data_IF_731517443448
#
_entry.id   IF_731517443448
#
_cell.length_a   1.000
_cell.length_b   1.000
_cell.length_c   1.000
_cell.angle_alpha   90.00
_cell.angle_beta   90.00
_cell.angle_gamma   90.00
#
_symmetry.space_group_name_H-M   'P 1'
#
loop_
_entity.id
_entity.type
_entity.pdbx_description
1 polymer ?
#
# COMPACT_ATOMS: atom_id res chain seq x y z
N UNK A 1 22.84 -68.39 -6.67
CA UNK A 1 22.44 -69.75 -5.99
C UNK A 1 21.57 -69.68 -6.54
N UNK A 2 20.31 -70.83 -6.76
CA UNK A 2 19.11 -71.08 -7.07
C UNK A 2 18.22 -69.40 -6.65
N UNK A 3 17.30 -69.26 -7.91
CA UNK A 3 15.88 -69.16 -8.11
C UNK A 3 14.86 -69.30 -7.61
N UNK A 4 13.57 -68.92 -7.99
CA UNK A 4 12.64 -67.98 -8.80
C UNK A 4 12.04 -67.39 -8.65
N UNK A 5 10.49 -66.55 -9.01
CA UNK A 5 9.93 -66.56 -10.18
C UNK A 5 9.70 -64.87 -10.49
N UNK A 6 9.20 -64.52 -12.01
CA UNK A 6 8.17 -64.75 -13.00
C UNK A 6 6.99 -65.03 -12.67
N UNK A 7 5.68 -64.24 -13.24
CA UNK A 7 6.00 -63.21 -14.21
C UNK A 7 4.77 -61.97 -14.29
N UNK A 8 4.65 -61.40 -15.00
CA UNK A 8 3.30 -60.51 -15.53
C UNK A 8 3.29 -61.06 -17.63
N UNK A 9 2.57 -60.19 -18.32
CA UNK A 9 0.82 -59.65 -18.16
C UNK A 9 0.14 -60.34 -19.57
N UNK A 10 -0.97 -59.67 -19.49
CA UNK A 10 -1.67 -59.10 -21.18
C UNK A 10 -3.16 -58.88 -20.44
N UNK A 11 -3.51 -58.23 -22.18
CA UNK A 11 -4.25 -57.43 -22.43
C UNK A 11 -5.59 -57.84 -22.86
N UNK A 12 -7.04 -56.75 -22.87
CA UNK A 12 -7.63 -57.72 -24.18
C UNK A 12 -9.19 -56.57 -24.00
N UNK A 13 -9.61 -55.85 -24.71
CA UNK A 13 -10.61 -55.22 -24.91
C UNK A 13 -12.11 -55.61 -24.93
N UNK A 14 -13.24 -54.84 -24.76
CA UNK A 14 -14.77 -54.99 -25.46
C UNK A 14 -15.31 -53.85 -26.10
N UNK A 15 -15.76 -53.48 -26.78
CA UNK A 15 -16.51 -51.95 -27.01
C UNK A 15 -18.33 -52.14 -27.34
N UNK A 16 -19.13 -51.22 -26.79
CA UNK A 16 -20.31 -50.34 -27.12
C UNK A 16 -20.74 -49.50 -26.02
N UNK A 17 -21.69 -48.42 -26.56
CA UNK A 17 -21.34 -47.61 -28.22
C UNK A 17 -22.77 -46.78 -28.24
N UNK A 18 -22.91 -45.38 -27.88
CA UNK A 18 -23.88 -44.64 -27.85
C UNK A 18 -23.43 -42.96 -27.79
N UNK A 19 -22.68 -42.03 -28.48
CA UNK A 19 -23.68 -41.47 -28.68
C UNK A 19 -23.77 -39.98 -28.09
N UNK A 20 -23.08 -38.81 -28.42
CA UNK A 20 -23.95 -37.41 -28.57
C UNK A 20 -24.71 -37.11 -27.59
N UNK A 21 -24.73 -35.73 -26.88
CA UNK A 21 -24.48 -34.73 -27.09
C UNK A 21 -23.73 -34.07 -25.86
N UNK A 22 -23.15 -32.74 -25.86
CA UNK A 22 -23.14 -31.56 -26.42
C UNK A 22 -24.01 -30.86 -25.44
N UNK A 23 -23.86 -30.34 -24.14
CA UNK A 23 -24.34 -29.75 -22.92
C UNK A 23 -24.18 -28.15 -23.01
N UNK A 24 -24.30 -27.02 -24.11
CA UNK A 24 -24.19 -26.02 -23.57
C UNK A 24 -24.88 -25.51 -22.12
N UNK A 25 -24.22 -24.77 -21.08
CA UNK A 25 -25.40 -24.14 -20.59
C UNK A 25 -26.49 -23.02 -21.03
N UNK A 26 -27.84 -23.57 -20.82
CA UNK A 26 -28.75 -22.80 -21.48
C UNK A 26 -29.58 -22.34 -20.23
N UNK A 27 -29.91 -20.92 -20.64
CA UNK A 27 -30.44 -19.85 -19.72
C UNK A 27 -31.76 -21.27 -19.11
N UNK A 28 -32.54 -21.18 -17.82
CA UNK A 28 -32.96 -21.79 -17.10
C UNK A 28 -34.29 -20.80 -17.23
N UNK A 29 -35.77 -21.11 -18.25
CA UNK A 29 -36.59 -20.28 -18.06
C UNK A 29 -37.29 -20.41 -16.70
N UNK A 30 -37.44 -19.68 -15.97
CA UNK A 30 -38.57 -19.36 -14.95
C UNK A 30 -39.60 -19.88 -15.45
N UNK A 31 -40.27 -21.03 -14.59
CA UNK A 31 -41.93 -21.58 -13.95
C UNK A 31 -42.73 -20.25 -14.11
N UNK A 32 -43.88 -20.18 -15.00
CA UNK A 32 -44.72 -19.58 -14.93
C UNK A 32 -45.83 -19.53 -13.86
N UNK A 33 -45.16 -19.79 -12.80
CA UNK A 33 -46.29 -19.93 -11.17
C UNK A 33 -45.75 -18.89 -10.17
N UNK A 34 -45.01 -18.40 -10.08
CA UNK A 34 -44.17 -17.35 -9.37
C UNK A 34 -44.53 -15.22 -9.49
N UNK A 35 -45.15 -15.52 -10.35
CA UNK A 35 -45.42 -14.17 -10.55
C UNK A 35 -46.48 -13.87 -10.23
N UNK A 36 -47.26 -13.82 -8.76
CA UNK A 36 -48.53 -13.55 -8.68
C UNK A 36 -49.01 -12.41 -8.27
N UNK A 37 -49.40 -11.90 -9.23
CA UNK A 37 -49.98 -10.69 -9.02
C UNK A 37 -49.08 -9.35 -9.71
N UNK A 38 -48.60 -9.42 -9.95
CA UNK A 38 -47.32 -8.49 -10.24
C UNK A 38 -47.92 -7.72 -12.15
N UNK A 39 -47.77 -6.36 -12.38
CA UNK A 39 -48.03 -6.00 -13.30
C UNK A 39 -47.08 -5.75 -14.75
N UNK A 40 -48.10 -6.42 -15.99
CA UNK A 40 -46.66 -6.83 -17.00
C UNK A 40 -45.43 -6.27 -17.64
N UNK A 41 -45.40 -4.93 -17.12
CA UNK A 41 -43.98 -3.92 -16.77
C UNK A 41 -43.07 -4.38 -15.38
N UNK A 42 -43.46 -4.82 -14.92
CA UNK A 42 -42.73 -5.35 -13.72
C UNK A 42 -41.59 -6.05 -14.14
N UNK A 43 -40.50 -5.62 -14.07
CA UNK A 43 -39.17 -5.78 -14.21
C UNK A 43 -38.82 -6.10 -12.62
N UNK A 44 -38.11 -7.55 -12.76
CA UNK A 44 -37.54 -7.79 -10.92
C UNK A 44 -36.07 -7.32 -11.62
N UNK A 45 -35.28 -7.02 -11.80
CA UNK A 45 -34.60 -6.08 -11.53
C UNK A 45 -34.76 -4.88 -12.60
N UNK A 46 -35.15 -3.77 -11.25
CA UNK A 46 -34.09 -2.60 -12.16
C UNK A 46 -33.00 -3.16 -11.66
N UNK A 47 -31.65 -2.74 -12.33
CA UNK A 47 -30.62 -3.08 -12.07
C UNK A 47 -29.97 -2.33 -10.84
N UNK A 48 -29.51 -3.07 -10.05
CA UNK A 48 -29.68 -2.75 -8.51
C UNK A 48 -28.12 -1.75 -8.40
N UNK A 49 -28.31 -0.47 -7.61
CA UNK A 49 -26.93 0.24 -7.99
C UNK A 49 -26.03 -0.10 -7.13
N UNK A 50 -25.06 -1.24 -8.34
CA UNK A 50 -23.69 -1.34 -7.34
C UNK A 50 -22.86 -0.23 -7.43
N UNK A 51 -22.32 0.13 -6.28
CA UNK A 51 -21.79 1.43 -5.82
C UNK A 51 -20.22 0.35 -4.84
N UNK A 52 -19.11 1.30 -5.47
CA UNK A 52 -17.90 1.10 -4.68
C UNK A 52 -17.55 2.23 -3.94
N UNK A 53 -17.35 1.63 -2.53
CA UNK A 53 -16.64 2.58 -1.87
C UNK A 53 -15.41 2.31 -1.38
N UNK A 54 -14.26 3.10 -1.97
CA UNK A 54 -12.80 2.88 -1.75
C UNK A 54 -11.82 4.22 -1.45
N UNK A 55 -12.09 4.76 -0.23
CA UNK A 55 -11.01 5.84 0.65
C UNK A 55 -9.61 5.66 1.00
N UNK A 56 -8.66 6.89 1.33
CA UNK A 56 -7.72 6.62 2.12
C UNK A 56 -8.66 6.33 3.51
N UNK A 57 -7.28 6.02 4.51
CA UNK A 57 -7.48 6.14 5.88
C UNK A 57 -7.79 8.38 6.29
N UNK A 58 -8.26 8.88 7.10
CA UNK A 58 -8.79 10.21 7.30
C UNK A 58 -7.43 10.20 7.99
N UNK A 59 -6.47 10.87 7.88
CA UNK A 59 -5.06 10.79 9.25
C UNK A 59 -5.55 11.95 10.24
N UNK A 60 -5.46 10.52 11.05
CA UNK A 60 -5.82 11.05 12.31
C UNK A 60 -6.78 10.88 13.26
N UNK A 61 -7.67 10.61 12.43
CA UNK A 61 -9.07 10.64 12.65
C UNK A 61 -9.72 9.44 12.38
N UNK A 62 -9.82 8.58 11.28
CA UNK A 62 -10.21 7.18 11.16
C UNK A 62 -9.88 6.14 10.18
N UNK A 63 -9.37 4.79 10.43
CA UNK A 63 -8.91 4.51 9.28
C UNK A 63 -9.66 3.86 7.88
N UNK A 64 -8.91 3.03 6.72
CA UNK A 64 -9.82 3.14 5.95
C UNK A 64 -10.64 2.23 5.79
N UNK A 65 -11.03 1.38 6.78
CA UNK A 65 -11.66 0.45 6.59
C UNK A 65 -13.36 1.08 7.55
N UNK A 66 -12.91 1.63 8.51
CA UNK A 66 -14.10 2.41 9.13
C UNK A 66 -14.40 3.65 8.59
N UNK A 67 -14.25 4.35 7.32
CA UNK A 67 -14.16 5.41 6.76
C UNK A 67 -15.13 4.80 5.42
N UNK A 68 -14.38 3.77 4.95
CA UNK A 68 -15.46 2.96 3.64
C UNK A 68 -16.94 2.46 4.29
N UNK A 69 -17.14 1.90 5.48
CA UNK A 69 -18.21 1.45 6.51
C UNK A 69 -19.36 2.43 6.61
N UNK A 70 -18.52 3.60 7.12
CA UNK A 70 -19.36 4.68 7.33
C UNK A 70 -20.27 5.32 6.24
N UNK A 71 -19.23 5.77 5.00
CA UNK A 71 -19.57 7.02 3.84
C UNK A 71 -20.45 5.55 2.87
N UNK A 72 -20.58 3.99 3.20
CA UNK A 72 -21.64 3.21 3.11
C UNK A 72 -22.81 3.41 4.00
N UNK A 73 -22.71 3.62 5.03
CA UNK A 73 -23.60 3.47 5.57
C UNK A 73 -24.74 4.73 5.59
N UNK A 74 -24.10 5.47 5.09
CA UNK A 74 -24.00 7.06 4.50
C UNK A 74 -24.89 6.92 2.98
N UNK A 75 -24.19 6.11 2.12
CA UNK A 75 -24.88 5.88 0.72
C UNK A 75 -26.18 5.55 1.05
N UNK A 76 -25.75 4.20 1.47
CA UNK A 76 -27.27 3.65 1.86
C UNK A 76 -28.84 3.56 2.47
N UNK A 77 -28.07 4.80 3.63
CA UNK A 77 -29.26 5.92 4.03
C UNK A 77 -30.47 6.49 3.25
N UNK A 78 -29.66 6.89 1.46
CA UNK A 78 -30.84 7.10 0.77
C UNK A 78 -30.94 6.57 -0.99
N UNK A 79 -30.03 5.71 -1.20
CA UNK A 79 -29.92 4.61 -2.28
C UNK A 79 -30.06 3.26 -1.10
N UNK A 80 -32.13 2.98 -1.19
CA UNK A 80 -31.97 1.76 -0.05
C UNK A 80 -31.49 0.20 -0.78
N UNK A 81 -32.02 -0.20 -2.26
CA UNK A 81 -31.64 -0.70 -3.14
C UNK A 81 -30.14 -0.55 -3.87
N UNK A 82 -29.07 -1.35 -3.39
CA UNK A 82 -27.81 -0.92 -3.83
C UNK A 82 -26.94 -2.27 -3.02
N UNK A 83 -25.63 -2.59 -4.11
CA UNK A 83 -24.75 -3.49 -3.86
C UNK A 83 -23.38 -2.59 -3.72
N UNK A 84 -23.18 -2.68 -2.61
CA UNK A 84 -22.20 -1.77 -2.17
C UNK A 84 -20.59 -2.82 -1.79
N UNK A 85 -19.70 -2.61 -2.30
CA UNK A 85 -18.06 -3.36 -2.10
C UNK A 85 -17.71 -2.34 -1.19
N UNK A 86 -17.29 -2.68 -0.20
CA UNK A 86 -16.18 -2.30 0.62
C UNK A 86 -14.65 -2.05 -0.04
N UNK A 87 -13.98 -1.45 -0.51
CA UNK A 87 -12.52 -1.43 -1.04
C UNK A 87 -11.65 -0.29 -0.13
N UNK A 88 -11.43 -0.66 1.38
CA UNK A 88 -10.33 0.20 1.48
C UNK A 88 -9.19 0.36 0.91
N UNK A 89 -8.73 1.25 1.12
CA UNK A 89 -7.01 1.75 -0.01
C UNK A 89 -6.54 2.65 1.44
N UNK A 90 -4.88 2.74 0.41
CA UNK A 90 -3.77 3.28 1.34
C UNK A 90 -2.94 3.64 0.24
N UNK A 91 -2.04 4.45 0.36
CA UNK A 91 -0.96 4.81 -0.49
C UNK A 91 0.47 4.50 -0.40
N UNK A 92 0.87 3.51 0.36
CA UNK A 92 1.72 2.98 0.91
C UNK A 92 2.39 3.85 2.50
N UNK A 93 1.25 4.36 3.36
CA UNK A 93 1.80 5.08 4.14
C UNK A 93 1.37 4.47 5.50
N UNK A 94 1.13 4.84 6.69
CA UNK A 94 0.47 4.09 7.79
C UNK A 94 -1.03 3.09 7.60
N UNK A 95 -0.77 1.93 7.77
CA UNK A 95 -2.51 1.71 7.68
C UNK A 95 -2.43 0.35 6.09
N UNK A 96 -1.01 1.03 5.51
CA UNK A 96 -1.37 -0.31 4.34
C UNK A 96 -0.87 -1.64 4.68
N UNK A 97 -0.17 -1.85 5.45
CA UNK A 97 -0.28 -2.96 6.48
C UNK A 97 -1.46 -3.65 6.49
N UNK A 98 -2.31 -3.40 6.92
CA UNK A 98 -3.38 -3.88 7.91
C UNK A 98 -4.86 -4.06 6.59
N UNK A 99 -3.92 -3.82 5.27
CA UNK A 99 -5.44 -4.56 4.24
C UNK A 99 -5.26 -5.40 3.44
N UNK A 100 -3.95 -5.99 3.90
CA UNK A 100 -3.83 -7.59 3.42
C UNK A 100 -3.81 -8.56 4.45
N UNK A 101 -4.38 -9.43 3.77
CA UNK A 101 -4.80 -10.88 4.75
C UNK A 101 -3.41 -11.64 5.06
N UNK A 102 -3.26 -11.34 6.72
CA UNK A 102 -2.34 -11.86 7.29
C UNK A 102 -2.29 -12.32 9.02
N UNK A 103 -1.64 -12.70 9.79
CA UNK A 103 -2.18 -12.81 11.08
C UNK A 103 -0.82 -11.43 11.55
N UNK A 104 -1.53 -10.56 12.05
CA UNK A 104 -0.77 -9.18 12.85
C UNK A 104 0.16 -9.82 13.59
N UNK A 105 1.30 -9.22 13.70
CA UNK A 105 2.26 -9.59 14.83
C UNK A 105 2.96 -8.71 15.49
N UNK A 106 2.73 -8.73 16.76
CA UNK A 106 3.68 -7.44 17.21
C UNK A 106 4.72 -7.72 18.35
N UNK A 107 5.66 -7.04 18.24
CA UNK A 107 6.87 -7.46 19.05
C UNK A 107 7.61 -5.66 19.48
N UNK A 108 8.41 -5.50 20.25
CA UNK A 108 9.50 -5.04 20.86
C UNK A 108 10.49 -4.42 20.24
N UNK A 109 10.74 -3.49 19.62
CA UNK A 109 11.26 -2.86 18.82
C UNK A 109 11.78 -1.18 19.24
N UNK A 110 12.91 -0.50 18.54
CA UNK A 110 13.30 0.66 19.00
C UNK A 110 12.15 2.07 17.96
N UNK A 111 11.68 2.80 18.36
CA UNK A 111 11.24 3.96 17.27
C UNK A 111 12.60 4.88 16.58
N UNK A 112 12.37 5.82 15.53
CA UNK A 112 13.38 6.48 15.24
C UNK A 112 14.11 7.07 15.69
N UNK A 113 13.87 7.26 17.41
CA UNK A 113 15.00 8.26 18.29
C UNK A 113 15.59 6.95 19.09
N UNK A 114 15.56 5.75 18.74
CA UNK A 114 15.88 4.71 19.75
C UNK A 114 15.11 4.50 21.22
N UNK A 115 14.29 5.16 21.19
CA UNK A 115 13.22 4.61 22.51
C UNK A 115 12.55 3.58 22.00
N UNK A 116 12.47 2.48 23.12
CA UNK A 116 11.67 1.65 23.36
C UNK A 116 10.12 1.25 23.07
N UNK A 117 9.32 1.00 21.98
CA UNK A 117 8.15 0.75 22.22
C UNK A 117 7.51 -0.83 20.90
N UNK A 118 6.79 -0.59 21.16
CA UNK A 118 5.78 -2.08 20.28
C UNK A 118 5.58 -1.79 19.01
N UNK A 119 5.55 -2.76 18.25
CA UNK A 119 5.31 -2.13 16.92
C UNK A 119 4.59 -3.56 16.07
N UNK A 120 3.88 -3.00 14.79
CA UNK A 120 3.35 -3.93 14.54
C UNK A 120 3.84 -4.17 12.91
N UNK A 121 3.33 -5.74 12.34
CA UNK A 121 3.07 -6.08 10.98
C UNK A 121 1.85 -7.22 10.84
N UNK A 122 2.01 -7.08 9.54
CA UNK A 122 0.68 -8.55 9.06
C UNK A 122 1.61 -9.33 8.14
N UNK A 123 1.39 -10.87 8.75
CA UNK A 123 2.15 -11.94 8.39
C UNK A 123 1.32 -12.87 7.05
N UNK A 124 1.13 -13.11 6.27
CA UNK A 124 0.84 -13.95 5.59
C UNK A 124 1.38 -15.47 4.60
N UNK A 125 1.18 -16.20 6.04
CA UNK A 125 1.51 -17.68 5.85
C UNK A 125 2.12 -18.28 4.59
N UNK A 126 0.46 -18.19 3.93
CA UNK A 126 0.18 -18.73 2.95
C UNK A 126 0.52 -18.43 1.57
N UNK A 127 1.17 -17.23 1.44
CA UNK A 127 2.03 -16.81 0.68
C UNK A 127 3.96 -16.54 1.02
N UNK A 128 3.84 -16.69 1.70
CA UNK A 128 5.36 -16.14 3.07
C UNK A 128 5.46 -14.85 2.70
N UNK A 129 4.53 -13.86 2.76
CA UNK A 129 5.02 -12.50 2.79
C UNK A 129 4.53 -11.43 3.81
N UNK A 130 5.66 -10.69 4.01
CA UNK A 130 4.86 -9.73 5.24
C UNK A 130 5.24 -8.41 4.68
N UNK A 131 3.88 -8.02 4.91
CA UNK A 131 3.19 -6.33 5.10
C UNK A 131 3.88 -5.67 6.38
N UNK A 132 4.39 -4.59 6.16
CA UNK A 132 5.35 -3.88 7.31
C UNK A 132 5.23 -2.43 6.58
N UNK A 133 4.79 -1.30 7.62
CA UNK A 133 4.41 -0.09 7.19
C UNK A 133 5.43 0.45 8.20
N UNK A 134 6.76 1.26 7.19
CA UNK A 134 8.06 1.66 8.08
C UNK A 134 7.62 2.99 9.26
N UNK A 135 6.25 3.46 9.27
CA UNK A 135 6.14 4.50 9.96
C UNK A 135 5.62 3.50 11.49
N UNK A 136 5.65 2.26 11.38
CA UNK A 136 5.03 1.38 12.81
C UNK A 136 6.44 1.70 13.26
N UNK A 137 7.30 1.16 12.90
CA UNK A 137 8.70 2.00 13.96
C UNK A 137 9.12 3.25 13.79
N UNK A 138 9.37 3.51 12.56
CA UNK A 138 10.10 4.69 11.95
C UNK A 138 8.99 5.83 11.47
N UNK A 139 8.00 6.11 12.16
CA UNK A 139 7.22 7.25 11.84
C UNK A 139 7.25 8.70 12.54
N UNK A 140 6.75 9.09 11.75
CA UNK A 140 7.06 10.86 11.91
C UNK A 140 6.53 11.32 12.91
N UNK A 141 5.46 10.72 13.30
CA UNK A 141 4.19 11.25 14.65
C UNK A 141 5.02 11.09 15.76
N UNK A 142 5.80 9.80 16.10
CA UNK A 142 6.53 9.38 17.09
C UNK A 142 7.39 10.35 17.71
N UNK A 143 8.14 10.91 16.86
CA UNK A 143 9.43 11.73 17.20
C UNK A 143 8.91 13.05 17.15
N UNK A 144 7.82 13.99 17.18
CA UNK A 144 7.27 15.15 17.23
C UNK A 144 7.61 15.97 18.03
N UNK A 145 7.89 15.31 19.18
CA UNK A 145 8.24 15.97 20.37
C UNK A 145 9.57 16.33 20.25
N UNK A 146 10.42 15.58 19.58
CA UNK A 146 11.52 15.32 19.82
C UNK A 146 12.28 15.11 18.24
N UNK A 147 12.67 15.99 16.88
CA UNK A 147 12.80 15.50 15.78
C UNK A 147 14.32 15.25 15.30
N UNK A 148 14.36 14.37 14.56
CA UNK A 148 16.18 13.35 14.60
C UNK A 148 16.40 13.66 12.67
N UNK A 149 16.34 14.59 12.61
CA UNK A 149 16.31 15.00 11.13
C UNK A 149 17.53 14.26 10.68
N UNK A 150 19.14 14.55 11.64
CA UNK A 150 20.43 14.08 11.13
C UNK A 150 20.64 12.65 11.74
N UNK A 151 20.03 12.13 13.10
CA UNK A 151 20.38 10.70 13.79
C UNK A 151 19.54 9.62 13.85
N UNK A 152 18.18 10.24 13.20
CA UNK A 152 17.21 8.41 13.45
C UNK A 152 17.26 7.69 12.15
N UNK A 153 17.70 6.86 12.31
CA UNK A 153 16.82 5.13 11.56
C UNK A 153 16.21 4.72 11.86
N UNK A 154 16.51 4.09 10.75
CA UNK A 154 15.62 2.78 10.15
C UNK A 154 15.63 1.74 11.14
N UNK A 155 16.36 1.32 12.28
CA UNK A 155 16.75 -0.16 12.58
C UNK A 155 15.68 -0.38 13.29
N UNK A 156 14.51 -0.07 13.65
CA UNK A 156 13.03 -0.30 14.46
C UNK A 156 12.30 -1.31 13.43
N UNK A 157 12.58 -0.68 12.00
CA UNK A 157 11.86 -1.77 11.28
C UNK A 157 12.53 -2.92 10.51
N UNK A 158 14.03 -3.00 10.75
CA UNK A 158 14.69 -3.95 10.51
C UNK A 158 14.56 -4.88 11.14
N UNK A 159 14.33 -4.73 12.43
CA UNK A 159 13.76 -5.91 13.82
C UNK A 159 13.01 -6.24 13.10
N UNK A 160 11.31 -5.78 12.49
CA UNK A 160 10.74 -6.43 11.90
C UNK A 160 10.81 -7.30 10.79
N UNK A 161 11.56 -6.81 9.90
CA UNK A 161 12.08 -7.34 9.01
C UNK A 161 12.27 -8.77 9.60
N UNK A 162 13.59 -8.35 10.38
CA UNK A 162 14.29 -9.79 10.66
C UNK A 162 13.05 -11.11 11.54
N UNK A 163 12.34 -10.57 12.24
CA UNK A 163 11.36 -11.38 13.01
C UNK A 163 10.69 -11.80 11.90
N UNK A 164 10.27 -11.29 10.53
CA UNK A 164 9.15 -12.00 9.75
C UNK A 164 9.69 -12.94 8.86
N UNK A 165 11.17 -11.93 8.45
CA UNK A 165 12.15 -13.39 7.94
C UNK A 165 11.91 -14.42 8.77
N UNK A 166 12.76 -14.17 10.16
CA UNK A 166 12.45 -15.43 10.95
C UNK A 166 11.13 -16.58 10.76
N UNK A 167 10.28 -16.09 10.63
CA UNK A 167 8.65 -16.50 11.04
C UNK A 167 8.48 -17.62 9.34
N UNK A 168 9.37 -17.18 8.73
CA UNK A 168 9.22 -17.89 7.21
C UNK A 168 8.85 -17.17 6.54
N UNK A 169 8.97 -15.59 6.22
CA UNK A 169 8.56 -15.05 5.16
C UNK A 169 9.85 -15.00 3.75
N UNK A 170 9.56 -15.21 2.54
CA UNK A 170 10.49 -14.79 1.75
C UNK A 170 10.03 -13.80 0.67
N UNK A 171 9.07 -12.49 1.70
CA UNK A 171 8.70 -11.40 0.67
C UNK A 171 8.60 -10.75 1.70
N UNK A 172 9.16 -9.39 1.46
CA UNK A 172 9.12 -8.12 2.45
C UNK A 172 8.29 -6.88 1.54
N UNK A 173 6.98 -6.75 1.96
CA UNK A 173 6.46 -5.59 1.01
C UNK A 173 6.42 -4.25 2.33
N UNK A 174 6.91 -3.54 1.81
CA UNK A 174 7.50 -2.28 2.92
C UNK A 174 6.73 -1.09 2.51
N UNK A 175 6.19 -0.40 2.99
CA UNK A 175 5.46 0.70 3.06
C UNK A 175 5.99 2.05 3.21
N UNK A 176 6.67 2.95 2.57
CA UNK A 176 7.30 3.81 2.64
C UNK A 176 6.99 5.32 2.89
N UNK A 177 5.74 5.57 3.25
CA UNK A 177 4.71 6.57 3.73
C UNK A 177 5.11 6.44 5.08
N UNK A 178 5.17 7.69 5.37
CA UNK A 178 4.93 8.55 6.70
C UNK A 178 6.40 8.16 7.85
N UNK A 179 7.34 7.83 6.80
CA UNK A 179 8.77 7.98 7.61
C UNK A 179 9.15 9.17 8.36
N UNK A 180 9.84 9.05 9.75
CA UNK A 180 10.90 10.02 10.09
C UNK A 180 11.98 10.46 10.00
N UNK A 181 12.82 9.81 9.30
CA UNK A 181 14.19 9.52 8.99
C UNK A 181 14.39 9.63 7.68
N UNK A 182 16.09 10.00 7.51
CA UNK A 182 16.88 10.40 6.43
C UNK A 182 18.32 9.55 6.78
N UNK A 183 18.12 8.46 6.39
CA UNK A 183 19.39 7.70 6.83
C UNK A 183 19.68 6.37 5.86
N UNK A 184 18.90 6.78 4.72
CA UNK A 184 19.25 5.69 3.24
C UNK A 184 18.65 4.03 3.41
N UNK A 185 18.23 3.91 4.36
CA UNK A 185 17.66 2.40 5.12
C UNK A 185 19.06 2.13 6.17
N UNK A 186 20.02 2.90 6.22
CA UNK A 186 21.12 2.14 6.99
C UNK A 186 20.93 1.84 8.25
N UNK A 187 19.70 2.27 8.68
CA UNK A 187 19.35 1.37 9.88
C UNK A 187 18.52 -0.14 10.04
N UNK A 188 17.95 -0.14 8.65
CA UNK A 188 17.69 -1.68 8.51
C UNK A 188 18.94 -2.80 8.19
N UNK A 189 19.61 -1.94 7.48
CA UNK A 189 21.23 -2.64 7.19
C UNK A 189 22.12 -3.19 8.38
N UNK A 190 21.67 -2.26 9.36
CA UNK A 190 22.19 -2.25 10.89
C UNK A 190 21.67 -3.49 11.83
N UNK A 191 20.49 -3.55 11.24
CA UNK A 191 19.24 -4.65 12.54
C UNK A 191 19.35 -5.88 11.49
N UNK A 192 19.60 -6.04 10.29
CA UNK A 192 19.84 -7.08 9.39
C UNK A 192 21.26 -7.77 9.74
N UNK A 193 22.40 -6.74 10.15
CA UNK A 193 24.20 -7.15 10.17
C UNK A 193 24.79 -6.56 9.44
N UNK A 194 24.57 -5.38 8.55
CA UNK A 194 25.49 -5.17 7.38
C UNK A 194 25.67 -3.63 8.07
N UNK A 195 27.11 -3.18 8.68
CA UNK A 195 27.18 -1.93 9.57
C UNK A 195 27.66 -0.95 8.35
N UNK A 196 27.47 -0.22 8.43
CA UNK A 196 27.98 1.07 7.92
C UNK A 196 29.72 1.34 8.27
N UNK A 197 30.61 1.35 8.28
CA UNK A 197 31.96 2.02 8.50
C UNK A 197 32.95 2.70 7.92
N UNK A 198 33.12 3.98 8.59
CA UNK A 198 34.27 4.75 7.97
C UNK A 198 35.48 4.49 7.45
N UNK A 199 36.52 5.09 6.85
CA UNK A 199 37.53 4.42 6.67
C UNK A 199 38.76 4.29 7.43
N UNK A 200 38.79 3.84 8.65
CA UNK A 200 39.30 3.51 9.21
C UNK A 200 38.33 1.86 10.21
N UNK A 201 37.72 1.38 9.47
CA UNK A 201 36.62 0.77 10.12
C UNK A 201 36.23 0.24 11.38
N UNK A 202 35.53 1.40 11.85
CA UNK A 202 34.83 1.93 12.57
C UNK A 202 33.45 2.42 12.19
N UNK A 203 32.42 1.52 13.45
CA UNK A 203 31.03 1.89 13.03
C UNK A 203 30.56 3.31 12.91
N UNK A 204 29.42 3.82 11.78
CA UNK A 204 29.48 4.80 12.00
C UNK A 204 28.39 5.25 13.02
N UNK A 205 27.97 6.19 13.37
CA UNK A 205 27.09 6.89 14.24
C UNK A 205 25.53 6.42 13.21
N UNK A 206 24.46 6.38 13.97
CA UNK A 206 22.73 6.04 13.43
C UNK A 206 22.66 7.19 12.76
N UNK A 207 21.38 7.31 11.77
CA UNK A 207 20.67 8.72 10.95
C UNK A 207 22.21 9.22 9.75
N UNK A 208 21.41 9.76 8.68
CA UNK A 208 22.45 10.32 7.30
C UNK A 208 23.29 11.57 7.64
N UNK A 209 23.17 12.02 9.05
CA UNK A 209 24.15 13.05 9.42
C UNK A 209 25.62 12.79 9.46
N UNK A 210 25.59 11.37 9.45
CA UNK A 210 27.38 10.82 9.38
C UNK A 210 27.60 9.92 8.08
N UNK A 211 27.07 10.08 7.05
CA UNK A 211 27.02 9.12 6.08
C UNK A 211 28.11 9.49 4.86
N UNK A 212 28.46 10.93 5.16
CA UNK A 212 29.73 11.74 4.01
C UNK A 212 30.87 10.85 4.84
N UNK A 213 30.83 10.66 6.28
CA UNK A 213 31.99 9.86 6.58
C UNK A 213 32.23 8.11 5.66
N UNK A 214 31.25 7.72 5.28
CA UNK A 214 31.12 6.44 5.02
C UNK A 214 32.29 6.03 3.92
N UNK A 215 32.51 4.86 3.81
CA UNK A 215 33.86 4.10 3.24
C UNK A 215 33.08 3.04 2.43
N UNK A 216 32.49 2.01 3.70
CA UNK A 216 32.34 0.49 3.14
C UNK A 216 31.11 0.11 3.77
N UNK A 217 30.72 -1.43 3.78
CA UNK A 217 29.97 -1.82 4.70
C UNK A 217 30.66 -3.37 5.71
N UNK A 218 30.71 -3.11 6.70
CA UNK A 218 30.65 -4.58 7.83
C UNK A 218 29.58 -5.40 7.05
N UNK A 219 30.66 -6.67 6.60
CA UNK A 219 29.01 -7.55 6.47
C UNK A 219 29.17 -8.52 7.30
N UNK A 220 30.22 -8.96 8.12
CA UNK A 220 31.03 -9.97 8.61
C UNK A 220 29.50 -10.61 9.79
N UNK A 221 28.78 -9.90 9.69
CA UNK A 221 27.31 -10.63 10.86
C UNK A 221 26.46 -10.26 10.40
N UNK A 222 26.17 -10.13 8.56
CA UNK A 222 24.67 -10.06 8.05
C UNK A 222 24.07 -11.77 8.06
N UNK A 223 22.59 -11.16 8.70
CA UNK A 223 21.74 -12.29 8.41
C UNK A 223 21.52 -12.61 6.79
N UNK A 224 22.01 -12.93 5.78
CA UNK A 224 22.13 -13.85 4.58
C UNK A 224 20.72 -13.42 4.33
N UNK A 225 19.96 -14.30 5.11
CA UNK A 225 18.60 -15.41 4.67
C UNK A 225 17.64 -14.01 4.66
N UNK A 226 17.59 -12.86 5.85
CA UNK A 226 16.72 -11.45 5.82
C UNK A 226 17.17 -10.49 4.92
N UNK A 227 18.24 -10.45 4.02
CA UNK A 227 18.89 -9.77 3.16
C UNK A 227 18.29 -10.27 1.40
N UNK A 228 18.17 -11.83 1.45
CA UNK A 228 18.02 -12.26 0.30
C UNK A 228 16.47 -12.46 0.11
N UNK A 229 16.09 -11.88 1.04
CA UNK A 229 14.21 -11.48 0.47
C UNK A 229 14.31 -10.82 -0.94
N UNK A 230 12.76 -11.46 -1.93
CA UNK A 230 12.01 -10.51 -2.41
C UNK A 230 11.20 -8.82 -2.03
N UNK A 231 11.92 -8.54 -1.99
CA UNK A 231 11.77 -6.59 -1.74
C UNK A 231 10.52 -6.05 -3.02
N UNK A 232 9.46 -5.75 -2.21
CA UNK A 232 8.46 -5.10 -2.81
C UNK A 232 8.26 -3.52 -1.81
N UNK A 233 8.99 -2.71 -2.55
CA UNK A 233 8.85 -1.33 -1.84
C UNK A 233 7.76 -0.53 -2.49
N UNK A 234 6.82 0.28 -1.56
CA UNK A 234 5.45 0.35 -1.60
C UNK A 234 5.64 2.16 -1.47
N UNK A 235 5.24 3.09 -2.66
CA UNK A 235 6.04 4.17 -2.32
C UNK A 235 4.57 5.27 -2.88
N UNK A 236 4.29 6.41 -2.26
CA UNK A 236 3.87 7.46 -2.73
C UNK A 236 3.92 8.82 -3.44
N UNK A 237 5.48 8.55 -3.95
CA UNK A 237 6.12 9.55 -4.55
C UNK A 237 7.28 9.28 -5.61
N UNK A 238 7.34 9.46 -6.56
CA UNK A 238 8.78 9.20 -7.73
C UNK A 238 9.93 10.38 -7.43
N UNK A 239 10.14 11.01 -6.28
CA UNK A 239 11.17 11.84 -6.10
C UNK A 239 12.53 10.58 -5.96
N UNK A 240 13.38 11.56 -6.72
CA UNK A 240 14.85 10.81 -6.30
C UNK A 240 15.48 11.06 -4.82
N UNK A 241 16.53 10.07 -4.97
CA UNK A 241 17.28 9.74 -3.92
C UNK A 241 17.81 11.27 -2.76
N UNK A 242 18.66 12.14 -4.01
CA UNK A 242 19.31 13.46 -3.86
C UNK A 242 19.02 14.89 -5.44
N UNK A 243 19.36 15.29 -4.69
CA UNK A 243 19.53 17.09 -5.20
C UNK A 243 18.01 17.74 -5.58
N UNK A 244 17.61 19.00 -6.51
CA UNK A 244 16.36 19.68 -5.89
C UNK A 244 15.16 18.95 -5.75
N UNK A 245 14.60 18.14 -5.83
CA UNK A 245 13.71 17.24 -5.84
C UNK A 245 13.83 15.71 -4.60
N UNK A 246 15.44 16.30 -4.40
CA UNK A 246 15.81 14.64 -2.76
C UNK A 246 15.10 14.64 -1.89
N UNK A 247 15.22 13.37 -1.02
CA UNK A 247 14.70 12.87 0.00
C UNK A 247 14.80 14.28 1.04
N UNK A 248 16.33 14.36 0.84
CA UNK A 248 16.53 15.60 2.15
C UNK A 248 15.75 17.02 1.67
N UNK A 249 16.14 17.67 0.59
CA UNK A 249 15.37 18.80 0.02
C UNK A 249 13.46 19.01 0.16
N UNK A 250 12.94 17.75 -0.44
CA UNK A 250 11.25 17.69 -0.37
C UNK A 250 11.35 17.36 1.39
N UNK A 251 11.44 16.35 1.97
CA UNK A 251 10.95 15.48 3.00
C UNK A 251 12.02 16.43 4.91
N UNK A 252 13.25 16.85 4.56
CA UNK A 252 13.96 17.17 5.53
C UNK A 252 12.92 18.18 6.14
N UNK A 253 12.49 19.26 5.95
CA UNK A 253 11.62 20.27 6.52
C UNK A 253 10.63 19.75 7.58
N UNK A 254 9.76 18.46 7.01
CA UNK A 254 8.83 18.00 8.01
C UNK A 254 9.64 17.20 9.19
N UNK A 255 10.39 16.85 8.88
CA UNK A 255 10.94 15.97 9.79
C UNK A 255 12.15 16.51 10.99
N UNK A 256 11.99 18.43 10.78
CA UNK A 256 12.69 19.17 11.19
C UNK A 256 14.15 19.43 11.07
N UNK A 257 14.63 19.04 9.97
CA UNK A 257 15.93 19.65 8.92
C UNK A 257 16.10 20.93 9.16
N UNK A 258 16.89 21.57 9.31
CA UNK A 258 17.09 23.06 9.00
C UNK A 258 17.94 23.18 7.68
N UNK A 259 18.00 23.88 7.02
CA UNK A 259 18.59 23.99 5.73
C UNK A 259 20.22 23.63 5.41
N UNK A 260 20.87 23.92 6.86
CA UNK A 260 22.18 23.58 6.96
C UNK A 260 22.14 21.58 7.22
N UNK A 261 20.91 21.00 7.47
CA UNK A 261 20.58 19.71 7.96
C UNK A 261 20.30 18.94 6.55
N UNK A 262 19.56 19.86 5.92
CA UNK A 262 18.87 19.16 4.29
C UNK A 262 20.36 19.61 3.51
N UNK A 263 21.30 20.41 3.29
CA UNK A 263 22.44 20.26 2.57
C UNK A 263 23.43 19.28 3.28
N UNK A 264 23.50 19.28 4.30
CA UNK A 264 24.38 18.20 5.09
C UNK A 264 24.06 16.68 4.56
N UNK A 265 22.45 16.88 4.33
CA UNK A 265 22.28 14.82 4.55
C UNK A 265 22.16 15.07 2.95
N UNK A 266 21.65 15.84 1.85
CA UNK A 266 21.45 15.70 0.77
C UNK A 266 22.80 15.27 -0.05
N UNK A 267 23.87 15.81 0.55
CA UNK A 267 25.32 15.60 0.41
C UNK A 267 25.97 14.11 0.57
N UNK A 268 25.21 14.00 1.59
CA UNK A 268 25.58 12.60 3.02
C UNK A 268 24.81 10.92 2.05
N UNK A 269 23.76 11.37 1.34
CA UNK A 269 23.13 10.44 0.49
C UNK A 269 23.46 10.51 -0.91
N UNK A 270 24.06 11.29 -1.60
CA UNK A 270 24.88 11.45 -2.67
C UNK A 270 25.89 10.47 -2.49
N UNK A 271 26.93 10.45 -1.57
CA UNK A 271 27.87 9.88 -1.14
C UNK A 271 27.49 8.73 -1.09
N UNK A 272 26.78 8.35 -0.27
CA UNK A 272 25.88 6.90 -0.08
C UNK A 272 25.68 6.14 -1.62
N UNK A 273 25.07 6.86 -2.62
CA UNK A 273 24.79 6.48 -3.37
C UNK A 273 26.09 5.96 -4.48
N UNK A 274 27.03 7.14 -4.53
CA UNK A 274 28.22 7.20 -5.02
C UNK A 274 29.55 5.67 -4.45
N UNK A 275 28.85 5.48 -3.08
CA UNK A 275 29.82 3.95 -2.29
C UNK A 275 28.86 2.66 -2.84
N UNK A 276 27.43 2.76 -2.80
CA UNK A 276 27.06 1.80 -2.83
C UNK A 276 26.70 1.14 -4.50
N UNK A 277 26.97 2.36 -5.57
CA UNK A 277 26.64 2.28 -6.56
C UNK A 277 25.19 2.24 -7.53
N UNK A 278 24.33 2.90 -6.51
CA UNK A 278 22.89 3.04 -6.91
C UNK A 278 22.43 4.02 -7.68
N UNK A 279 21.54 4.33 -8.46
CA UNK A 279 21.43 5.46 -9.58
C UNK A 279 21.13 6.63 -8.44
N UNK A 280 20.77 7.62 -7.71
CA UNK A 280 20.59 8.81 -7.15
C UNK A 280 19.49 9.11 -7.43
N UNK A 281 19.18 8.95 -9.03
CA UNK A 281 18.45 9.53 -9.72
C UNK A 281 16.95 8.84 -9.87
N UNK A 282 17.02 7.61 -9.63
CA UNK A 282 15.79 6.23 -9.82
C UNK A 282 14.69 7.14 -9.28
N UNK A 283 13.95 6.91 -10.01
CA UNK A 283 12.61 7.56 -9.75
C UNK A 283 11.97 6.63 -8.12
N UNK A 284 11.43 7.06 -7.33
CA UNK A 284 10.60 6.79 -5.91
C UNK A 284 12.05 6.52 -5.01
N UNK A 285 13.29 6.69 -5.17
CA UNK A 285 14.48 6.41 -4.28
C UNK A 285 14.91 7.61 -3.28
N UNK A 286 13.59 8.35 -3.48
CA UNK A 286 13.25 9.69 -2.28
C UNK A 286 12.67 8.80 -1.21
N UNK A 287 12.25 8.28 -1.23
CA UNK A 287 11.00 7.38 -0.38
C UNK A 287 11.59 7.06 0.91
N UNK A 288 10.77 7.48 1.96
CA UNK A 288 11.20 6.98 3.20
C UNK A 288 12.57 7.56 4.00
N UNK A 289 12.87 8.80 3.29
CA UNK A 289 14.45 9.23 3.15
C UNK A 289 15.50 8.47 2.93
N UNK A 290 15.32 8.08 1.50
CA UNK A 290 16.33 7.34 0.47
C UNK A 290 16.39 5.89 0.92
N UNK A 291 15.46 4.50 2.15
CA UNK A 291 14.94 3.55 2.20
C UNK A 291 15.76 2.68 0.54
N UNK A 292 14.78 2.69 -0.49
CA UNK A 292 15.51 2.12 -1.26
C UNK A 292 17.22 2.15 -1.94
N UNK A 293 17.36 3.07 -1.87
CA UNK A 293 19.25 3.13 -2.10
C UNK A 293 19.68 1.43 -0.95
N UNK A 294 19.81 1.58 0.05
CA UNK A 294 20.28 0.97 0.93
C UNK A 294 19.40 -0.88 0.48
N UNK A 295 18.04 -0.85 0.54
CA UNK A 295 17.59 -2.00 0.20
C UNK A 295 18.37 -3.10 -1.16
N UNK A 296 18.64 -1.74 -2.21
CA UNK A 296 18.59 -2.36 -3.75
C UNK A 296 20.26 -2.20 -3.65
N UNK A 297 21.05 -1.84 -2.97
CA UNK A 297 22.82 -1.76 -2.49
C UNK A 297 22.70 -3.75 -1.60
N UNK A 298 22.31 -4.27 -0.64
CA UNK A 298 21.70 -5.06 0.23
C UNK A 298 21.61 -6.14 -0.78
N UNK A 299 20.63 -5.96 -1.68
CA UNK A 299 19.69 -7.06 -2.50
C UNK A 299 20.79 -7.57 -3.42
N UNK A 300 21.16 -6.48 -4.37
CA UNK A 300 22.54 -6.39 -5.25
C UNK A 300 23.91 -7.14 -4.93
N UNK A 301 24.31 -6.85 -3.73
CA UNK A 301 25.01 -7.99 -3.36
C UNK A 301 25.06 -9.14 -2.90
N UNK A 302 24.25 -9.31 -2.15
CA UNK A 302 23.43 -11.19 -2.42
C UNK A 302 23.32 -11.67 -3.20
N UNK A 303 22.34 -11.28 -4.78
CA UNK A 303 21.96 -11.76 -5.64
C UNK A 303 22.91 -11.52 -7.01
N UNK A 304 23.08 -10.34 -7.02
CA UNK A 304 24.52 -9.84 -8.05
C UNK A 304 23.65 -9.00 -9.79
N UNK A 305 22.33 -8.68 -9.10
CA UNK A 305 21.32 -8.18 -10.10
C UNK A 305 20.38 -7.08 -9.17
N UNK A 306 19.23 -6.13 -9.71
CA UNK A 306 18.29 -5.52 -9.26
C UNK A 306 16.89 -6.30 -9.18
N UNK A 307 16.80 -7.78 -9.83
CA UNK A 307 15.69 -8.35 -10.12
C UNK A 307 14.52 -9.26 -9.04
N UNK A 308 15.40 -8.44 -7.87
CA UNK A 308 15.08 -9.18 -6.57
C UNK A 308 14.26 -7.70 -5.82
N UNK A 309 14.66 -6.39 -6.28
CA UNK A 309 13.68 -5.55 -5.74
C UNK A 309 12.66 -4.73 -7.11
N UNK A 310 11.61 -4.08 -6.12
CA UNK A 310 10.65 -3.65 -6.83
C UNK A 310 9.83 -2.25 -6.05
N UNK A 311 10.10 -1.05 -6.85
CA UNK A 311 9.40 0.40 -6.15
C UNK A 311 8.70 0.38 -6.96
N UNK A 312 7.54 0.28 -6.70
CA UNK A 312 5.89 0.13 -7.13
C UNK A 312 5.25 1.11 -6.37
N UNK A 313 4.26 2.12 -7.12
CA UNK A 313 2.96 2.85 -6.12
C UNK A 313 2.42 1.74 -5.38
N UNK A 314 2.12 2.58 -3.78
CA UNK A 314 1.08 1.64 -3.35
C UNK A 314 -0.18 1.58 -3.10
N UNK A 315 -0.88 2.98 -4.20
CA UNK A 315 -2.10 2.99 -4.38
C UNK A 315 -2.29 1.97 -5.38
N UNK A 316 -1.49 1.80 -6.41
CA UNK A 316 -2.01 0.23 -7.37
C UNK A 316 -1.60 -0.69 -6.88
N UNK A 317 -0.68 -0.91 -6.07
CA UNK A 317 -0.64 -2.30 -5.15
C UNK A 317 -1.99 -2.46 -4.59
N UNK A 318 -2.40 -1.87 -3.73
CA UNK A 318 -3.67 -1.66 -3.00
C UNK A 318 -4.69 -2.22 -3.73
N UNK A 319 -4.94 -1.40 -4.88
CA UNK A 319 -5.78 -1.55 -5.73
C UNK A 319 -6.01 -2.75 -6.59
N UNK A 320 -5.10 -3.46 -6.74
CA UNK A 320 -4.97 -4.64 -7.57
C UNK A 320 -5.12 -5.70 -6.27
N UNK A 321 -4.14 -5.98 -5.37
CA UNK A 321 -4.87 -6.69 -4.35
C UNK A 321 -6.66 -6.77 -3.80
N UNK A 322 -6.98 -5.92 -4.00
CA UNK A 322 -8.29 -5.94 -3.43
C UNK A 322 -9.34 -6.54 -5.10
N UNK A 323 -8.51 -5.98 -6.14
CA UNK A 323 -8.96 -6.15 -7.71
C UNK A 323 -10.03 -5.46 -8.10
N UNK A 324 -10.06 -4.10 -7.31
CA UNK A 324 -10.91 -2.96 -7.46
C UNK A 324 -10.84 -2.29 -8.60
N UNK A 325 -10.41 -2.81 -10.08
CA UNK A 325 -10.12 -2.44 -11.48
C UNK A 325 -11.89 -3.43 -11.75
N UNK A 326 -11.74 -4.87 -10.92
CA UNK A 326 -12.97 -5.46 -11.97
C UNK A 326 -13.98 -5.15 -11.18
N UNK A 327 -14.07 -4.87 -9.94
CA UNK A 327 -15.48 -4.29 -9.21
C UNK A 327 -15.95 -3.12 -9.44
N UNK A 328 -15.12 -2.03 -10.26
CA UNK A 328 -15.10 -0.38 -10.42
C UNK A 328 -15.72 -0.94 -12.00
N UNK A 329 -15.21 -1.72 -12.59
CA UNK A 329 -15.74 -2.07 -14.15
C UNK A 329 -17.19 -2.15 -14.25
N UNK A 330 -17.82 -2.92 -13.44
CA UNK A 330 -19.35 -2.83 -13.34
C UNK A 330 -20.11 -1.84 -12.36
N UNK A 331 -19.35 -0.90 -11.54
CA UNK A 331 -20.43 -0.18 -10.95
C UNK A 331 -20.46 0.65 -11.40
N UNK A 332 -21.90 1.47 -11.21
CA UNK A 332 -22.54 2.84 -11.63
C UNK A 332 -21.86 4.08 -10.38
N UNK A 333 -21.42 4.42 -10.08
CA UNK A 333 -20.92 5.10 -8.46
C UNK A 333 -19.85 4.58 -7.89
N UNK A 334 -18.67 5.57 -7.85
CA UNK A 334 -17.62 5.31 -6.88
C UNK A 334 -17.80 6.41 -5.81
N UNK A 335 -17.39 5.74 -5.12
CA UNK A 335 -16.87 6.67 -3.64
C UNK A 335 -15.85 6.51 -3.39
N UNK A 336 -14.48 7.80 -3.13
CA UNK A 336 -13.33 7.79 -2.83
C UNK A 336 -13.00 9.04 -1.73
N UNK A 337 -12.33 9.41 -0.95
CA UNK A 337 -12.00 10.24 -0.20
C UNK A 337 -10.84 9.86 0.98
N UNK A 338 -10.40 11.11 1.21
CA UNK A 338 -9.08 11.34 2.34
C UNK A 338 -9.07 12.67 3.22
N UNK A 339 -8.60 12.42 4.16
CA UNK A 339 -8.51 13.73 4.81
C UNK A 339 -8.27 15.20 4.55
N UNK A 340 -7.56 15.12 3.30
CA UNK A 340 -7.29 16.73 2.18
C UNK A 340 -7.00 16.07 0.58
N UNK A 341 -8.00 16.82 -0.01
CA UNK A 341 -7.52 16.59 -1.66
C UNK A 341 -6.73 18.00 -1.77
N UNK A 342 -5.61 17.45 -2.44
CA UNK A 342 -4.57 18.77 -2.45
C UNK A 342 -3.29 18.29 -3.73
N UNK A 343 -2.77 18.89 -3.82
CA UNK A 343 -1.60 18.62 -5.70
C UNK A 343 -0.88 17.52 -5.34
N UNK A 344 -0.74 16.94 -4.15
CA UNK A 344 -0.56 15.41 -3.93
C UNK A 344 -1.58 14.03 -4.44
N UNK A 345 -2.60 14.76 -4.12
CA UNK A 345 -3.97 13.48 -3.82
C UNK A 345 -4.00 13.36 -5.25
N UNK A 346 -3.49 14.12 -6.39
CA UNK A 346 -4.03 13.83 -7.88
C UNK A 346 -2.97 13.25 -8.56
N UNK A 347 -1.51 13.41 -7.87
CA UNK A 347 -0.29 12.81 -8.25
C UNK A 347 -0.33 11.11 -7.54
N UNK A 348 -0.60 10.11 -8.16
CA UNK A 348 -0.06 8.81 -7.70
C UNK A 348 -0.74 7.81 -6.76
N UNK A 349 -1.55 9.01 -5.42
CA UNK A 349 -2.38 8.93 -4.45
C UNK A 349 -3.55 7.88 -4.37
N UNK A 350 -4.06 7.22 -3.70
CA UNK A 350 -5.15 6.48 -3.50
C UNK A 350 -6.55 7.49 -4.45
N UNK A 351 -6.79 8.69 -4.43
CA UNK A 351 -7.95 9.28 -4.89
C UNK A 351 -7.73 9.20 -6.49
N UNK A 352 -6.33 9.66 -6.73
CA UNK A 352 -6.03 9.72 -8.27
C UNK A 352 -6.05 8.04 -8.67
N UNK A 353 -5.58 7.11 -8.46
CA UNK A 353 -5.72 5.81 -8.70
C UNK A 353 -7.37 5.74 -8.91
N UNK A 354 -8.51 5.94 -7.98
CA UNK A 354 -9.94 5.65 -8.08
C UNK A 354 -10.40 6.81 -9.29
N UNK A 355 -10.14 7.64 -9.43
CA UNK A 355 -10.23 8.65 -10.20
C UNK A 355 -9.97 8.16 -11.52
N UNK A 356 -9.31 7.36 -11.82
CA UNK A 356 -8.51 7.18 -13.35
C UNK A 356 -9.48 5.41 -13.58
N UNK A 357 -9.79 4.50 -12.48
CA UNK A 357 -10.48 3.64 -12.37
C UNK A 357 -11.56 4.00 -12.75
N UNK A 358 -12.42 4.78 -12.09
CA UNK A 358 -13.89 5.19 -12.07
C UNK A 358 -14.27 5.83 -13.92
N UNK A 359 -13.37 6.28 -14.16
CA UNK A 359 -13.36 7.16 -15.64
C UNK A 359 -13.34 6.03 -16.96
N UNK A 360 -11.94 5.17 -16.11
CA UNK A 360 -12.13 4.01 -17.52
C UNK A 360 -13.91 3.38 -17.89
N UNK A 361 -14.41 3.03 -16.07
CA UNK A 361 -15.73 1.75 -16.39
C UNK A 361 -16.54 3.12 -16.77
N UNK A 362 -16.76 4.20 -16.71
CA UNK A 362 -17.63 5.09 -17.31
C UNK A 362 -18.56 5.40 -16.09
N UNK A 363 -17.74 5.42 -14.92
CA UNK A 363 -18.82 5.31 -13.26
C UNK A 363 -18.95 6.86 -12.80
N UNK A 364 -19.96 7.04 -12.23
CA UNK A 364 -20.34 8.14 -11.62
C UNK A 364 -19.31 8.24 -10.19
N UNK A 365 -17.89 9.51 -10.08
CA UNK A 365 -17.61 9.11 -9.25
C UNK A 365 -17.50 10.51 -8.06
N UNK A 366 -17.60 10.10 -7.12
CA UNK A 366 -18.12 11.35 -5.74
C UNK A 366 -16.02 11.44 -4.97
N UNK A 367 -15.92 12.36 -4.24
CA UNK A 367 -14.61 12.88 -3.86
C UNK A 367 -15.13 13.45 -2.10
N UNK A 368 -14.91 12.42 -1.12
CA UNK A 368 -15.17 13.26 -0.10
C UNK A 368 -14.20 13.86 0.68
N UNK A 369 -13.67 15.01 1.01
CA UNK A 369 -12.50 15.18 1.79
C UNK A 369 -13.31 16.54 3.08
N UNK A 370 -11.96 16.21 3.83
CA UNK A 370 -11.68 16.93 4.88
C UNK A 370 -11.58 18.48 4.53
N UNK A 371 -11.16 19.07 3.31
CA UNK A 371 -10.69 19.99 2.82
C UNK A 371 -10.48 19.72 1.28
N UNK A 372 -10.63 20.76 0.52
CA UNK A 372 -10.36 20.86 -1.05
C UNK A 372 -9.09 22.43 -1.15
N UNK A 373 -8.63 21.73 -1.30
CA UNK A 373 -7.33 23.14 -1.63
C UNK A 373 -7.17 23.55 -3.48
N UNK A 374 -7.87 22.31 -4.18
CA UNK A 374 -7.91 22.41 -5.10
C UNK A 374 -9.10 21.76 -5.94
N UNK A 375 -9.74 22.13 -7.27
CA UNK A 375 -10.90 21.75 -7.89
C UNK A 375 -10.93 20.27 -8.18
N UNK A 376 -11.62 19.38 -8.32
CA UNK A 376 -11.85 18.32 -8.40
C UNK A 376 -12.73 18.72 -9.67
N UNK A 377 -11.73 17.53 -10.95
CA UNK A 377 -11.90 16.95 -12.07
C UNK A 377 -13.54 17.26 -12.47
N UNK A 378 -13.94 17.84 -14.12
CA UNK A 378 -15.19 18.14 -14.66
C UNK A 378 -16.10 16.72 -14.26
N UNK A 379 -17.34 16.51 -14.15
CA UNK A 379 -18.01 15.55 -13.71
C UNK A 379 -17.98 14.69 -12.69
N UNK A 380 -16.86 15.54 -11.38
CA UNK A 380 -16.74 14.60 -9.84
C UNK A 380 -17.60 15.63 -9.29
N UNK A 381 -18.25 14.48 -8.54
CA UNK A 381 -18.98 15.29 -7.23
C UNK A 381 -17.60 15.08 -6.08
N UNK A 382 -18.07 16.67 -5.60
CA UNK A 382 -16.95 17.49 -4.31
C UNK A 382 -17.91 17.42 -3.42
N UNK A 383 -17.42 16.50 -1.88
CA UNK A 383 -18.59 16.65 -0.98
C UNK A 383 -16.92 16.49 -0.29
N UNK A 384 -17.69 17.82 0.74
CA UNK A 384 -17.04 18.50 2.22
C UNK A 384 -17.65 18.00 2.86
N UNK A 385 -16.49 17.63 4.40
CA UNK A 385 -16.48 16.72 5.55
C UNK A 385 -17.02 18.09 6.41
N UNK A 386 -16.36 19.18 6.65
CA UNK A 386 -15.91 20.00 7.23
C UNK A 386 -14.97 19.83 8.13
N UNK A 387 -14.88 20.63 9.42
CA UNK A 387 -14.36 20.42 10.54
C UNK A 387 -14.74 20.57 11.89
N UNK A 388 -15.62 20.25 11.67
CA UNK A 388 -16.61 19.53 13.20
C UNK A 388 -16.60 18.71 13.55
N UNK A 389 -15.05 18.74 14.19
CA UNK A 389 -14.53 17.18 14.93
C UNK A 389 -15.43 16.75 16.10
N UNK A 390 -16.90 17.24 16.08
CA UNK A 390 -17.46 16.34 17.25
C UNK A 390 -18.15 15.06 16.96
N UNK A 391 -18.10 14.63 16.25
CA UNK A 391 -18.34 12.90 15.77
C UNK A 391 -17.84 12.80 14.64
N UNK A 392 -16.56 12.41 14.32
CA UNK A 392 -16.41 11.74 12.89
C UNK A 392 -16.96 10.70 11.99
N UNK A 393 -17.30 9.95 12.63
CA UNK A 393 -18.62 8.97 12.32
C UNK A 393 -19.68 9.69 11.76
N UNK A 394 -20.36 10.43 12.20
CA UNK A 394 -21.32 11.90 11.79
C UNK A 394 -21.29 12.25 10.55
N UNK A 395 -19.64 12.79 10.45
CA UNK A 395 -19.55 13.55 9.36
C UNK A 395 -19.65 12.82 8.48
N UNK A 396 -18.71 11.54 8.38
CA UNK A 396 -18.79 10.41 6.93
C UNK A 396 -20.37 9.88 6.97
N UNK A 397 -20.73 9.58 7.56
CA UNK A 397 -22.25 8.77 7.39
C UNK A 397 -22.89 10.67 6.58
N UNK A 398 -22.60 11.46 6.97
CA UNK A 398 -23.20 12.66 6.16
C UNK A 398 -23.01 12.75 4.88
N UNK A 399 -21.42 12.48 4.85
CA UNK A 399 -20.66 12.30 3.34
C UNK A 399 -21.26 11.98 2.36
N UNK A 400 -21.33 10.48 2.84
CA UNK A 400 -22.26 9.33 1.79
C UNK A 400 -23.33 9.31 1.62
N UNK A 401 -24.26 9.79 2.66
CA UNK A 401 -25.66 10.42 2.13
C UNK A 401 -25.41 11.58 1.43
N UNK A 402 -25.12 12.54 1.24
CA UNK A 402 -24.65 13.63 0.20
C UNK A 402 -24.05 13.65 -0.93
N UNK A 403 -23.06 12.51 -1.03
CA UNK A 403 -22.56 11.90 -2.01
C UNK A 403 -23.57 11.46 -3.26
N UNK A 404 -24.50 10.23 -2.69
CA UNK A 404 -25.42 9.81 -3.13
C UNK A 404 -26.64 10.79 -3.44
N UNK A 405 -27.23 11.75 -2.85
CA UNK A 405 -28.50 12.81 -3.32
C UNK A 405 -27.64 12.67 -4.94
N UNK A 406 -26.09 13.73 -4.85
CA UNK A 406 -25.87 13.90 -5.72
C UNK A 406 -25.75 13.60 -6.79
N UNK A 407 -25.53 11.90 -6.67
CA UNK A 407 -25.30 10.69 -7.77
C UNK A 407 -26.88 10.75 -8.38
N UNK A 408 -27.58 10.68 -7.29
CA UNK A 408 -28.87 11.03 -8.24
C UNK A 408 -29.47 12.15 -8.78
N UNK A 409 -28.64 13.18 -8.47
CA UNK A 409 -29.53 14.42 -9.48
C UNK A 409 -28.78 14.72 -10.97
N UNK A 410 -27.29 13.79 -10.48
CA UNK A 410 -26.71 13.82 -11.92
C UNK A 410 -27.33 12.66 -13.02
N UNK A 411 -27.47 11.71 -12.47
CA UNK A 411 -28.35 10.62 -12.88
C UNK A 411 -29.52 10.73 -13.68
N UNK A 412 -30.68 11.54 -12.94
CA UNK A 412 -31.67 12.34 -13.13
C UNK A 412 -31.31 13.45 -14.47
N UNK A 413 -30.49 13.70 -14.69
CA UNK A 413 -30.48 14.28 -15.60
C UNK A 413 -29.57 14.06 -16.82
N UNK A 414 -29.56 12.95 -16.77
CA UNK A 414 -28.89 11.97 -18.29
C UNK A 414 -29.83 11.28 -19.13
N UNK A 415 -30.98 11.08 -18.50
CA UNK A 415 -32.21 10.38 -18.75
C UNK A 415 -33.19 10.71 -19.13
#
# INVERSE_FOLDING_TARGET
>A
MRKSSSAEPNAGPTSRSSIVTGHTFSTARASEEDTAGLPADFQPNADTVRVVVAPDAFKGTTNAHQAAEWIAEGIQSIIIDCDIEHIPMADGGEGTAELFSGEIITLPTTDAAGRLIEASYTFNTAEATAYIDISAATGLPAVKDTPVPLTGDTYGTGVLIADAQSRGASTIVLGLGGSATIDGGTGILVALGATPIDAQGRPLKPGGGNLGDLADFDTAHLNIPAGSVDWVLLSDTEFPATGPQGAARVFGPQKGASDEDVEKVDAALEHLCEVTGVDSQQPGYGAAGAVPVGITWLSQMLHGNTDHVHVLSGARTVAAAHNLREKTGNAHFVVTGEGSYDEQSVNGKVVSVVTELAAEAGATLAVCAGRFDIEVPEGVIAVDIGQDFEDVRAQLVRAGAQAAVDYLNTSTTQG
#
